data_IF_523188513584
#
_entry.id   IF_523188513584
#
_cell.length_a   1.000
_cell.length_b   1.000
_cell.length_c   1.000
_cell.angle_alpha   90.00
_cell.angle_beta   90.00
_cell.angle_gamma   90.00
#
_symmetry.space_group_name_H-M   'P 1'
#
loop_
_entity.id
_entity.type
_entity.pdbx_description
1 polymer ?
#
# COMPACT_ATOMS: atom_id res chain seq x y z
N UNK A 1 34.03 -88.89 5.75
CA UNK A 1 34.11 -87.78 7.33
C UNK A 1 34.34 -86.57 6.03
N UNK A 2 35.74 -86.68 5.66
CA UNK A 2 36.17 -85.18 5.12
C UNK A 2 35.29 -84.71 3.96
N UNK A 3 34.56 -85.03 3.05
CA UNK A 3 33.34 -84.75 2.65
C UNK A 3 32.31 -84.27 2.88
N UNK A 4 31.58 -84.33 4.44
CA UNK A 4 30.98 -84.22 5.31
C UNK A 4 31.11 -82.62 6.10
N UNK A 5 32.14 -82.66 6.27
CA UNK A 5 32.95 -81.65 7.27
C UNK A 5 33.38 -80.33 5.63
N UNK A 6 33.66 -80.66 4.73
CA UNK A 6 33.51 -79.71 3.68
C UNK A 6 31.76 -79.02 3.37
N UNK A 7 30.68 -80.16 3.67
CA UNK A 7 29.38 -79.80 3.01
C UNK A 7 28.31 -79.00 4.19
N UNK A 8 29.11 -78.73 5.33
CA UNK A 8 28.61 -77.96 6.35
C UNK A 8 29.39 -77.03 6.43
N UNK A 9 30.78 -76.87 5.73
CA UNK A 9 31.06 -75.20 5.57
C UNK A 9 30.22 -74.96 4.82
N UNK A 10 30.28 -75.28 3.50
CA UNK A 10 29.59 -75.18 2.53
C UNK A 10 27.64 -74.80 2.90
N UNK A 11 27.15 -74.95 4.01
CA UNK A 11 25.94 -74.67 4.38
C UNK A 11 25.94 -73.58 5.37
N UNK A 12 27.10 -73.80 6.14
CA UNK A 12 26.86 -72.44 7.08
C UNK A 12 27.57 -71.23 6.19
N UNK A 13 28.32 -71.36 5.31
CA UNK A 13 28.32 -69.50 4.60
C UNK A 13 27.10 -69.85 3.54
N UNK A 14 26.42 -70.23 3.16
CA UNK A 14 25.02 -70.60 2.74
C UNK A 14 24.58 -69.32 3.64
N UNK A 15 24.42 -69.88 4.90
CA UNK A 15 23.32 -69.30 5.84
C UNK A 15 23.77 -67.51 5.97
N UNK A 16 25.20 -67.68 6.24
CA UNK A 16 25.61 -66.31 5.97
C UNK A 16 25.64 -65.62 5.24
N UNK A 17 25.68 -65.90 4.01
CA UNK A 17 25.22 -65.24 2.89
C UNK A 17 23.77 -65.03 2.84
N UNK A 18 23.20 -65.14 3.17
CA UNK A 18 21.16 -65.80 3.03
C UNK A 18 21.18 -64.04 3.98
N UNK A 19 21.61 -64.46 5.17
CA UNK A 19 21.49 -63.31 6.33
C UNK A 19 22.03 -61.67 5.86
N UNK A 20 23.25 -62.11 5.35
CA UNK A 20 23.36 -60.62 4.86
C UNK A 20 22.82 -59.64 3.66
N UNK A 21 22.47 -61.11 2.59
CA UNK A 21 21.29 -60.31 1.82
C UNK A 21 20.13 -60.04 2.20
N UNK A 22 19.43 -60.60 3.38
CA UNK A 22 18.13 -60.52 3.31
C UNK A 22 18.58 -58.82 4.34
N UNK A 23 19.48 -58.51 5.23
CA UNK A 23 19.78 -57.71 5.60
C UNK A 23 19.78 -56.22 4.94
N UNK A 24 20.63 -56.58 3.74
CA UNK A 24 20.90 -55.47 2.81
C UNK A 24 19.69 -55.32 2.36
N UNK A 25 18.72 -56.35 1.72
CA UNK A 25 17.28 -56.16 1.05
C UNK A 25 16.56 -54.93 1.80
N UNK A 26 16.42 -55.48 2.88
CA UNK A 26 15.42 -54.60 4.11
C UNK A 26 16.09 -52.90 4.62
N UNK A 27 17.53 -53.14 4.61
CA UNK A 27 17.69 -51.33 4.36
C UNK A 27 17.45 -50.71 2.80
N UNK A 28 17.39 -51.51 1.88
CA UNK A 28 17.00 -50.50 0.22
C UNK A 28 15.66 -50.61 0.96
N UNK A 29 14.93 -51.67 1.46
CA UNK A 29 13.29 -50.73 1.58
C UNK A 29 12.60 -49.60 2.22
N UNK A 30 13.75 -49.93 3.29
CA UNK A 30 13.39 -48.85 4.68
C UNK A 30 13.90 -47.72 3.89
N UNK A 31 15.18 -47.56 3.03
CA UNK A 31 15.60 -46.20 2.42
C UNK A 31 14.56 -45.81 1.44
N UNK A 32 13.81 -47.05 0.70
CA UNK A 32 13.04 -46.25 -0.53
C UNK A 32 11.65 -46.03 0.45
N UNK A 33 11.23 -46.40 1.52
CA UNK A 33 9.98 -46.01 2.14
C UNK A 33 10.36 -44.61 2.91
N UNK A 34 11.63 -44.16 3.29
CA UNK A 34 11.75 -42.84 3.90
C UNK A 34 12.25 -41.71 3.16
N UNK A 35 12.27 -42.35 2.02
CA UNK A 35 12.27 -41.41 0.44
C UNK A 35 11.07 -41.11 -0.06
N UNK A 36 9.90 -42.12 -0.21
CA UNK A 36 8.56 -41.65 -0.60
C UNK A 36 8.07 -40.83 0.60
N UNK A 37 7.99 -41.37 2.13
CA UNK A 37 7.60 -40.40 2.89
C UNK A 37 8.14 -38.76 3.13
N UNK A 38 9.60 -38.38 2.78
CA UNK A 38 9.93 -37.73 2.54
C UNK A 38 9.22 -37.01 1.10
N UNK A 39 9.07 -37.42 -0.24
CA UNK A 39 8.38 -36.94 -0.93
C UNK A 39 6.78 -36.49 -0.61
N UNK A 40 5.96 -37.41 -0.09
CA UNK A 40 5.15 -37.13 0.71
C UNK A 40 4.77 -36.01 1.13
N UNK A 41 5.25 -35.56 2.42
CA UNK A 41 6.00 -34.24 3.18
C UNK A 41 5.95 -33.08 2.42
N UNK A 42 6.99 -33.31 1.69
CA UNK A 42 7.66 -32.17 0.99
C UNK A 42 6.12 -31.79 -0.23
N UNK A 43 5.87 -32.83 -0.69
CA UNK A 43 4.12 -32.40 -1.64
C UNK A 43 3.23 -31.87 -0.93
N UNK A 44 2.92 -32.07 0.21
CA UNK A 44 1.86 -31.67 1.27
C UNK A 44 2.38 -30.45 1.79
N UNK A 45 3.17 -30.06 2.04
CA UNK A 45 3.56 -28.67 1.99
C UNK A 45 3.54 -27.74 0.85
N UNK A 46 4.53 -28.23 0.02
CA UNK A 46 3.69 -27.36 -1.50
C UNK A 46 2.41 -27.19 -1.90
N UNK A 47 1.59 -28.21 -1.47
CA UNK A 47 0.30 -28.04 -1.97
C UNK A 47 -0.33 -27.07 -0.74
N UNK A 48 0.02 -26.86 0.50
CA UNK A 48 -0.17 -26.13 1.63
C UNK A 48 0.13 -24.71 1.30
N UNK A 49 1.34 -24.32 0.54
CA UNK A 49 1.55 -23.67 -0.17
C UNK A 49 1.12 -23.05 -1.05
N UNK A 50 1.03 -23.88 -2.12
CA UNK A 50 0.14 -23.13 -3.17
C UNK A 50 -1.48 -22.86 -2.95
N UNK A 51 -2.11 -23.26 -1.84
CA UNK A 51 -3.40 -23.12 -1.48
C UNK A 51 -3.32 -21.77 -0.97
N UNK A 52 -2.09 -21.64 0.10
CA UNK A 52 -2.23 -20.23 0.55
C UNK A 52 -1.74 -19.07 -0.29
N UNK A 53 -1.00 -19.67 -1.12
CA UNK A 53 -0.53 -18.66 -2.10
C UNK A 53 -2.29 -18.23 -3.40
N UNK A 54 -2.65 -19.36 -3.40
CA UNK A 54 -3.70 -19.07 -4.48
C UNK A 54 -5.05 -17.97 -3.74
N UNK A 55 -4.85 -18.39 -1.89
CA UNK A 55 -5.77 -17.44 -1.28
C UNK A 55 -5.32 -15.97 -1.42
N UNK A 56 -4.33 -15.76 -1.22
CA UNK A 56 -3.39 -14.62 -1.23
C UNK A 56 -3.76 -13.81 -2.75
N UNK A 57 -3.61 -14.72 -3.81
CA UNK A 57 -4.06 -13.78 -5.02
C UNK A 57 -6.00 -13.63 -4.98
N UNK A 58 -6.68 -14.61 -4.52
CA UNK A 58 -8.30 -14.19 -4.63
C UNK A 58 -8.16 -13.15 -3.85
N UNK A 59 -7.67 -13.09 -2.59
CA UNK A 59 -7.38 -11.45 -1.61
C UNK A 59 -7.31 -10.15 -2.20
N UNK A 60 -6.02 -10.83 -3.35
CA UNK A 60 -5.84 -9.33 -3.85
C UNK A 60 -6.60 -8.67 -5.20
N UNK A 61 -7.36 -10.05 -5.31
CA UNK A 61 -8.17 -9.65 -6.52
C UNK A 61 -9.36 -8.83 -6.40
N UNK A 62 -10.32 -9.83 -5.43
CA UNK A 62 -11.30 -9.12 -5.03
C UNK A 62 -10.99 -7.47 -4.22
N UNK A 63 -9.61 -7.26 -4.06
CA UNK A 63 -9.14 -5.76 -3.50
C UNK A 63 -8.97 -4.89 -4.93
N UNK A 64 -8.51 -5.38 -6.05
CA UNK A 64 -8.30 -4.59 -7.45
C UNK A 64 -9.57 -4.72 -8.08
N UNK A 65 -10.99 -5.16 -7.77
CA UNK A 65 -12.15 -4.62 -8.43
C UNK A 65 -13.04 -3.42 -7.70
N UNK A 66 -12.80 -3.50 -6.21
CA UNK A 66 -12.65 -2.41 -5.36
C UNK A 66 -11.81 -1.16 -5.76
N UNK A 67 -10.79 -1.64 -6.24
CA UNK A 67 -9.59 -0.51 -6.46
C UNK A 67 -10.43 0.25 -7.83
N UNK A 68 -10.94 -0.02 -8.74
CA UNK A 68 -10.77 0.39 -10.19
C UNK A 68 -12.84 1.00 -9.95
N UNK A 69 -13.24 0.59 -8.57
CA UNK A 69 -14.58 1.11 -8.59
C UNK A 69 -14.35 1.92 -7.90
N UNK A 70 -13.27 2.60 -6.93
CA UNK A 70 -12.79 3.50 -6.26
C UNK A 70 -12.86 4.82 -7.02
N UNK A 71 -11.62 4.49 -8.09
CA UNK A 71 -10.88 5.17 -9.10
C UNK A 71 -12.59 6.07 -10.12
N UNK A 72 -12.96 5.32 -10.03
CA UNK A 72 -14.53 5.81 -10.89
C UNK A 72 -15.65 6.62 -10.35
N UNK A 73 -15.29 6.02 -8.67
CA UNK A 73 -16.36 6.66 -7.60
C UNK A 73 -15.62 8.32 -8.11
N UNK A 74 -14.52 8.24 -7.42
CA UNK A 74 -13.59 9.24 -8.00
C UNK A 74 -13.65 10.81 -8.56
N UNK A 75 -13.78 9.89 -9.75
CA UNK A 75 -13.62 10.99 -10.49
C UNK A 75 -14.94 11.68 -10.79
N UNK A 76 -15.91 10.59 -10.41
CA UNK A 76 -17.51 11.00 -10.06
C UNK A 76 -17.76 12.30 -9.60
N UNK A 77 -17.39 12.25 -7.99
CA UNK A 77 -17.33 13.14 -7.18
C UNK A 77 -16.76 14.02 -7.47
N UNK A 78 -15.60 14.25 -8.12
CA UNK A 78 -14.70 15.49 -8.62
C UNK A 78 -15.58 16.26 -9.56
N UNK A 79 -15.98 15.48 -10.34
CA UNK A 79 -16.62 15.97 -11.40
C UNK A 79 -17.98 17.03 -10.94
N UNK A 80 -18.94 16.28 -9.95
CA UNK A 80 -19.64 16.63 -9.06
C UNK A 80 -19.26 18.04 -8.27
N UNK A 81 -18.49 17.92 -7.75
CA UNK A 81 -17.92 19.48 -7.02
C UNK A 81 -17.23 20.27 -7.82
N UNK A 82 -16.37 20.25 -8.61
CA UNK A 82 -15.98 20.59 -9.75
C UNK A 82 -16.82 21.09 -10.67
N UNK A 83 -18.08 21.00 -10.80
CA UNK A 83 -19.10 21.33 -12.21
C UNK A 83 -19.84 22.10 -10.72
N UNK A 84 -20.42 22.48 -9.67
CA UNK A 84 -20.55 22.95 -8.74
C UNK A 84 -20.29 24.33 -8.64
N UNK A 85 -18.74 24.31 -8.32
CA UNK A 85 -18.22 25.35 -8.29
C UNK A 85 -18.14 26.35 -9.51
N UNK A 86 -17.96 25.79 -10.24
CA UNK A 86 -18.11 26.17 -11.96
C UNK A 86 -19.51 26.96 -12.18
N UNK A 87 -20.50 26.15 -11.46
CA UNK A 87 -21.56 26.67 -12.02
C UNK A 87 -22.19 28.19 -10.86
N UNK A 88 -21.04 27.88 -9.87
CA UNK A 88 -21.49 28.97 -9.16
C UNK A 88 -20.26 30.43 -9.04
N UNK A 89 -19.85 30.47 -9.75
CA UNK A 89 -18.96 30.99 -10.63
C UNK A 89 -17.63 31.42 -9.83
N UNK A 90 -17.19 30.24 -8.57
CA UNK A 90 -16.00 30.42 -8.18
C UNK A 90 -14.44 29.79 -8.66
N UNK A 91 -14.98 28.92 -9.66
CA UNK A 91 -14.09 28.29 -11.15
C UNK A 91 -14.49 28.94 -12.48
N UNK A 92 -13.96 29.05 -13.53
CA UNK A 92 -13.99 29.00 -14.75
C UNK A 92 -14.22 27.84 -15.36
N UNK A 93 -12.28 27.47 -15.43
CA UNK A 93 -12.46 26.23 -16.07
C UNK A 93 -11.39 25.56 -15.09
N UNK A 94 -11.52 24.25 -15.25
CA UNK A 94 -11.03 23.01 -14.95
C UNK A 94 -10.92 21.89 -15.50
N UNK A 95 -10.34 20.91 -15.74
CA UNK A 95 -10.07 19.52 -16.15
C UNK A 95 -9.58 18.51 -14.91
N UNK A 96 -9.87 17.80 -15.47
CA UNK A 96 -9.65 16.50 -14.51
C UNK A 96 -8.62 14.94 -15.47
N UNK A 97 -7.29 14.91 -14.97
CA UNK A 97 -6.58 14.61 -15.94
C UNK A 97 -6.35 12.94 -14.97
N UNK A 98 -6.80 11.66 -15.62
CA UNK A 98 -6.55 10.55 -15.23
C UNK A 98 -4.54 10.50 -15.51
N UNK A 99 -3.36 10.21 -14.53
CA UNK A 99 -1.94 10.49 -14.50
C UNK A 99 -1.86 8.33 -15.13
N UNK A 100 -2.65 7.86 -15.32
CA UNK A 100 -2.49 6.74 -16.57
C UNK A 100 -2.38 7.15 -17.80
N UNK A 101 -2.52 8.26 -18.20
CA UNK A 101 -3.03 8.79 -19.68
C UNK A 101 -1.71 9.80 -19.96
N UNK A 102 -0.53 10.27 -19.16
CA UNK A 102 0.51 10.77 -18.99
C UNK A 102 1.62 9.88 -19.47
N UNK A 103 2.75 10.47 -20.23
CA UNK A 103 3.64 10.02 -21.45
C UNK A 103 4.62 9.91 -20.24
N UNK A 104 5.19 8.51 -20.41
CA UNK A 104 6.67 8.17 -18.96
C UNK A 104 7.51 9.22 -19.42
N UNK A 105 7.86 9.80 -20.86
CA UNK A 105 8.80 10.55 -20.73
C UNK A 105 8.53 12.20 -20.09
N UNK A 106 7.01 12.79 -19.80
CA UNK A 106 7.07 13.88 -19.32
C UNK A 106 7.67 13.81 -18.20
N UNK A 107 8.36 15.22 -17.96
CA UNK A 107 9.32 15.31 -17.02
C UNK A 107 8.68 15.72 -15.57
N UNK A 108 7.37 15.59 -15.67
CA UNK A 108 6.42 15.09 -13.89
C UNK A 108 6.00 13.90 -13.84
N UNK A 109 6.26 13.15 -15.15
CA UNK A 109 5.70 11.96 -14.60
C UNK A 109 6.17 10.73 -13.57
N UNK A 110 7.60 11.02 -13.12
CA UNK A 110 7.70 10.16 -11.61
C UNK A 110 6.84 10.67 -10.34
N UNK A 111 6.81 12.19 -10.82
CA UNK A 111 5.78 12.91 -9.26
C UNK A 111 4.63 12.53 -9.74
N UNK A 112 4.06 12.71 -10.98
CA UNK A 112 2.72 12.34 -10.86
C UNK A 112 2.06 11.16 -11.08
N UNK A 113 3.07 10.24 -11.35
CA UNK A 113 2.55 8.92 -11.33
C UNK A 113 2.11 8.08 -9.85
N UNK A 114 2.35 8.69 -8.87
CA UNK A 114 2.13 8.80 -7.77
C UNK A 114 0.47 9.04 -7.08
N UNK A 115 -0.23 9.52 -7.88
CA UNK A 115 -1.92 10.60 -8.01
C UNK A 115 -2.38 9.51 -9.33
N UNK A 116 -3.81 9.30 -8.52
CA UNK A 116 -4.67 8.68 -9.88
C UNK A 116 -5.06 9.75 -11.20
N UNK A 117 -5.41 10.94 -10.00
CA UNK A 117 -5.52 11.77 -10.93
C UNK A 117 -4.73 13.26 -10.85
N UNK A 118 -4.87 14.20 -11.53
CA UNK A 118 -3.90 15.59 -11.61
C UNK A 118 -5.47 16.33 -11.99
N UNK A 119 -5.83 17.30 -10.89
CA UNK A 119 -7.05 18.25 -11.47
C UNK A 119 -6.58 19.58 -11.34
N UNK A 120 -6.88 20.03 -12.32
CA UNK A 120 -6.51 21.36 -12.50
C UNK A 120 -7.77 22.42 -13.02
N UNK A 121 -7.65 23.74 -11.72
CA UNK A 121 -8.49 24.40 -11.79
C UNK A 121 -7.74 25.62 -12.38
N UNK A 122 -8.46 26.60 -12.83
CA UNK A 122 -7.89 28.36 -12.59
C UNK A 122 -7.28 28.73 -11.16
N UNK A 123 -7.91 28.24 -10.58
CA UNK A 123 -7.05 28.41 -8.96
C UNK A 123 -6.23 27.48 -8.30
N UNK A 124 -6.13 26.18 -8.65
CA UNK A 124 -5.54 25.63 -7.57
C UNK A 124 -5.04 24.19 -8.45
N UNK A 125 -4.30 23.32 -8.27
CA UNK A 125 -3.91 21.64 -8.92
C UNK A 125 -4.44 21.39 -7.15
N UNK A 126 -5.00 20.17 -7.92
CA UNK A 126 -5.30 18.94 -6.71
C UNK A 126 -4.49 17.57 -7.38
N UNK A 127 -3.79 16.85 -6.45
CA UNK A 127 -3.37 15.85 -6.96
C UNK A 127 -3.74 14.71 -6.06
N UNK A 128 -4.93 13.70 -6.59
CA UNK A 128 -5.84 12.94 -6.15
C UNK A 128 -5.15 11.37 -6.08
N UNK A 129 -4.49 10.66 -4.69
CA UNK A 129 -4.43 9.58 -4.71
C UNK A 129 -5.60 9.00 -3.87
N UNK A 130 -6.45 8.24 -4.95
CA UNK A 130 -7.13 7.27 -4.92
C UNK A 130 -7.61 6.05 -3.82
N UNK A 131 -7.88 5.67 -2.43
CA UNK A 131 -7.52 4.86 -2.08
C UNK A 131 -9.62 4.15 -1.93
N UNK A 132 -9.23 2.92 -2.09
CA UNK A 132 -10.70 2.38 -1.92
C UNK A 132 -10.22 1.26 -1.07
N UNK A 133 -10.41 1.19 0.33
CA UNK A 133 -10.14 0.13 1.19
C UNK A 133 -11.44 -0.23 2.30
N UNK A 134 -11.88 -1.50 2.37
CA UNK A 134 -12.79 -1.77 3.10
C UNK A 134 -11.87 -2.27 4.98
N UNK A 135 -11.83 -0.90 5.43
CA UNK A 135 -10.55 -0.74 6.09
C UNK A 135 -11.03 -0.01 7.42
N UNK A 136 -10.74 0.00 8.56
CA UNK A 136 -12.09 0.11 9.53
C UNK A 136 -11.07 1.75 10.10
N UNK A 137 -9.30 1.43 10.13
CA UNK A 137 -8.98 2.67 10.82
C UNK A 137 -7.37 2.70 10.15
N UNK A 138 -6.87 4.39 9.84
CA UNK A 138 -6.07 4.91 8.86
C UNK A 138 -5.00 5.43 9.81
N UNK A 139 -4.16 5.03 9.99
CA UNK A 139 -3.10 5.38 11.78
C UNK A 139 -2.03 6.23 10.90
N UNK A 140 -2.02 7.43 11.32
CA UNK A 140 -0.86 8.77 10.59
C UNK A 140 0.20 8.83 12.00
N UNK A 141 1.43 8.47 12.38
CA UNK A 141 2.29 9.00 13.97
C UNK A 141 3.30 9.08 13.61
N UNK A 142 3.77 9.74 14.45
CA UNK A 142 5.46 10.44 14.60
C UNK A 142 5.71 9.84 15.82
N UNK A 143 6.54 8.63 15.87
CA UNK A 143 7.46 8.33 17.15
C UNK A 143 8.44 8.68 17.45
N UNK A 144 8.74 9.39 18.78
CA UNK A 144 10.22 10.71 18.56
C UNK A 144 10.47 9.44 20.25
N UNK A 145 11.32 9.02 19.80
CA UNK A 145 12.15 8.32 21.82
C UNK A 145 12.46 9.09 22.53
N UNK A 146 12.54 10.62 21.97
CA UNK A 146 13.26 11.38 23.29
C UNK A 146 11.66 12.41 23.84
N UNK A 147 11.14 12.26 23.00
CA UNK A 147 9.72 12.86 23.85
C UNK A 147 8.42 11.92 24.48
N UNK A 148 8.84 12.36 25.51
CA UNK A 148 6.77 11.81 25.88
C UNK A 148 5.83 12.23 25.36
N UNK A 149 4.91 11.48 25.02
CA UNK A 149 3.93 12.02 24.56
C UNK A 149 2.91 12.85 25.61
N UNK A 150 2.88 14.00 25.73
CA UNK A 150 2.30 15.08 26.58
C UNK A 150 0.90 15.56 26.30
N UNK A 151 -0.06 15.37 24.83
CA UNK A 151 -0.82 15.41 24.58
C UNK A 151 -1.71 14.28 25.04
N UNK A 152 -3.12 14.19 26.10
CA UNK A 152 -4.00 13.67 26.27
C UNK A 152 -4.62 13.14 25.31
N UNK A 153 -4.69 11.44 25.17
CA UNK A 153 -5.04 11.04 23.84
C UNK A 153 -6.70 11.16 23.13
N UNK A 154 -6.20 11.54 22.27
CA UNK A 154 -8.16 12.17 21.82
C UNK A 154 -9.07 10.88 21.70
N UNK A 155 -8.73 9.36 22.05
CA UNK A 155 -9.80 8.54 21.62
C UNK A 155 -8.63 7.07 21.96
N UNK A 156 -9.62 6.25 22.05
CA UNK A 156 -9.01 4.83 22.37
C UNK A 156 -8.51 4.43 21.33
N UNK A 157 -9.28 5.02 20.04
CA UNK A 157 -8.10 4.49 18.83
C UNK A 157 -6.62 4.85 18.72
N UNK A 158 -6.78 6.17 19.11
CA UNK A 158 -5.76 7.15 19.21
C UNK A 158 -3.97 6.57 20.13
N UNK A 159 -4.72 5.95 21.49
CA UNK A 159 -4.27 5.21 22.23
C UNK A 159 -3.29 4.11 21.61
N UNK A 160 -4.23 3.02 21.18
CA UNK A 160 -3.94 1.68 20.45
C UNK A 160 -2.76 2.16 19.52
N UNK A 161 -3.40 3.32 18.61
CA UNK A 161 -2.29 3.84 16.99
C UNK A 161 -1.31 3.94 17.90
N UNK A 162 -0.67 4.75 18.59
CA UNK A 162 0.60 4.91 19.49
C UNK A 162 1.43 3.82 19.98
N UNK A 163 0.70 3.04 20.71
CA UNK A 163 0.93 1.64 20.97
C UNK A 163 1.63 0.91 20.28
N UNK A 164 1.44 1.31 18.99
CA UNK A 164 1.09 -0.13 17.97
C UNK A 164 2.63 0.43 16.93
N UNK A 165 2.47 2.39 17.01
CA UNK A 165 3.61 2.73 16.41
C UNK A 165 5.15 2.39 16.97
N UNK A 166 4.68 2.76 18.54
CA UNK A 166 6.20 2.56 19.19
C UNK A 166 6.73 1.13 19.43
N UNK A 167 5.59 -0.08 19.43
CA UNK A 167 5.84 -1.03 19.51
C UNK A 167 6.82 -1.63 18.15
N UNK A 168 6.16 -1.37 16.94
CA UNK A 168 6.97 -1.40 15.55
C UNK A 168 8.26 -0.78 15.52
N UNK A 169 8.50 0.60 16.04
CA UNK A 169 9.77 1.65 16.22
C UNK A 169 11.21 0.52 16.73
N UNK A 170 10.31 -0.10 18.40
CA UNK A 170 11.15 -0.56 19.03
C UNK A 170 12.15 -1.29 18.24
N UNK A 171 11.69 -2.32 17.31
CA UNK A 171 12.38 -3.38 16.93
C UNK A 171 13.43 -3.13 15.87
N UNK A 172 13.63 -1.55 15.77
CA UNK A 172 14.47 -1.06 14.87
C UNK A 172 15.69 0.00 15.59
N UNK A 173 15.75 -0.30 17.03
CA UNK A 173 16.72 0.57 17.89
C UNK A 173 17.04 1.77 17.83
N UNK A 174 16.20 2.43 16.92
CA UNK A 174 16.70 3.39 16.04
C UNK A 174 16.09 4.94 17.13
N UNK A 175 16.78 5.98 16.97
CA UNK A 175 17.10 7.06 18.24
C UNK A 175 15.78 8.45 17.73
N UNK A 176 16.01 8.09 16.35
CA UNK A 176 15.57 9.06 15.26
C UNK A 176 14.33 9.28 15.42
N UNK A 177 13.47 10.28 15.49
CA UNK A 177 11.82 10.74 15.02
C UNK A 177 11.28 9.75 13.82
N UNK A 178 10.81 8.85 13.77
CA UNK A 178 9.92 8.55 12.36
C UNK A 178 8.63 8.43 12.66
N UNK A 179 8.05 8.59 11.48
CA UNK A 179 6.23 8.67 11.01
C UNK A 179 6.03 7.43 10.43
N UNK A 180 5.23 6.39 10.99
CA UNK A 180 4.77 5.78 10.34
C UNK A 180 3.15 5.80 10.10
N UNK A 181 3.03 5.12 9.08
CA UNK A 181 1.66 4.81 8.23
C UNK A 181 1.62 3.84 8.43
N UNK A 182 -0.10 3.32 8.65
CA UNK A 182 -0.48 1.85 8.80
C UNK A 182 -1.42 1.76 8.61
N UNK A 183 -2.46 0.50 9.15
CA UNK A 183 -3.26 0.51 8.36
C UNK A 183 -4.14 -1.01 9.23
N UNK A 184 -5.10 -0.53 9.80
CA UNK A 184 -5.97 -2.04 11.10
C UNK A 184 -6.96 -2.98 9.68
N UNK A 185 -6.89 -3.83 9.90
CA UNK A 185 -7.34 -5.01 9.14
C UNK A 185 -7.87 -6.20 9.67
N UNK A 186 -9.06 -5.93 9.98
CA UNK A 186 -9.82 -6.95 11.00
C UNK A 186 -10.00 -8.53 10.15
N UNK A 187 -9.57 -9.72 10.04
CA UNK A 187 -10.05 -10.65 10.04
C UNK A 187 -10.26 -11.93 10.71
N UNK A 188 -11.19 -12.77 10.27
CA UNK A 188 -12.69 -13.52 10.86
C UNK A 188 -11.88 -13.92 12.70
N UNK A 189 -10.66 -14.16 12.58
CA UNK A 189 -10.03 -14.23 13.98
C UNK A 189 -8.73 -13.92 14.63
N UNK A 190 -8.33 -12.63 13.77
CA UNK A 190 -7.65 -11.54 14.24
C UNK A 190 -7.24 -10.34 13.95
N UNK A 191 -6.91 -9.17 14.14
CA UNK A 191 -6.35 -8.11 13.73
C UNK A 191 -4.87 -7.75 13.40
N UNK A 192 -4.73 -7.17 12.11
CA UNK A 192 -3.56 -7.26 11.56
C UNK A 192 -3.24 -6.13 11.65
N UNK A 193 -2.30 -5.47 11.79
CA UNK A 193 -1.72 -4.23 11.47
C UNK A 193 -0.29 -4.39 10.37
N UNK A 194 -0.77 -3.72 9.38
CA UNK A 194 -0.10 -3.69 7.76
C UNK A 194 0.87 -2.00 7.62
N UNK A 195 1.83 -1.84 7.93
CA UNK A 195 2.87 -1.10 7.60
C UNK A 195 2.60 -0.82 6.43
N UNK A 196 2.69 0.70 6.10
CA UNK A 196 3.54 1.09 4.49
C UNK A 196 5.45 1.08 4.53
N UNK A 197 5.50 0.07 3.42
CA UNK A 197 7.27 0.40 3.32
C UNK A 197 7.45 1.90 3.17
N UNK A 198 6.92 2.73 2.98
CA UNK A 198 7.08 3.90 2.50
C UNK A 198 5.66 5.24 2.86
N UNK A 199 5.93 6.37 3.81
CA UNK A 199 4.82 7.09 4.32
C UNK A 199 4.41 7.91 2.79
N UNK A 200 2.95 7.29 2.27
CA UNK A 200 2.44 8.14 1.51
C UNK A 200 1.99 9.18 1.70
N UNK A 201 2.00 9.88 3.14
CA UNK A 201 1.56 11.53 2.82
C UNK A 201 2.98 12.40 2.62
N UNK A 202 4.49 12.02 3.06
CA UNK A 202 5.77 12.12 2.57
C UNK A 202 5.89 12.70 1.52
N UNK A 203 4.94 11.28 0.89
CA UNK A 203 5.16 10.88 -0.66
C UNK A 203 4.35 12.14 -1.56
N UNK A 204 2.84 12.33 -1.23
CA UNK A 204 1.87 13.19 -1.90
C UNK A 204 2.67 14.29 -1.27
N UNK A 205 3.15 14.75 -0.50
CA UNK A 205 3.66 16.27 -0.03
C UNK A 205 4.91 16.24 -0.97
N UNK A 206 5.64 15.72 -1.02
CA UNK A 206 7.09 16.02 -1.63
C UNK A 206 6.67 16.19 -3.20
N UNK A 207 5.64 14.81 -3.77
CA UNK A 207 5.35 15.38 -4.98
C UNK A 207 4.93 16.31 -5.25
N UNK A 208 3.04 16.64 -3.84
CA UNK A 208 2.71 18.09 -4.88
C UNK A 208 4.00 19.42 -4.60
N UNK A 209 4.78 19.54 -4.14
CA UNK A 209 5.15 20.38 -3.83
C UNK A 209 6.06 20.55 -5.22
N UNK A 210 7.13 19.24 -5.76
CA UNK A 210 7.93 19.10 -6.86
C UNK A 210 6.92 19.81 -7.93
N UNK A 211 5.76 19.08 -8.57
CA UNK A 211 4.58 19.75 -8.71
C UNK A 211 4.37 20.88 -9.28
N UNK A 212 3.87 21.98 -7.73
CA UNK A 212 3.95 23.23 -7.84
C UNK A 212 5.15 23.95 -8.33
N UNK A 213 6.37 23.56 -8.12
CA UNK A 213 7.68 24.47 -8.06
C UNK A 213 7.67 24.42 -10.01
N UNK A 214 7.44 23.66 -10.26
CA UNK A 214 7.72 23.54 -11.45
C UNK A 214 6.87 23.74 -12.66
N UNK A 215 5.47 23.57 -11.98
CA UNK A 215 4.98 24.45 -12.59
C UNK A 215 4.70 26.22 -12.28
N UNK A 216 5.08 26.63 -12.03
CA UNK A 216 5.46 27.79 -11.34
C UNK A 216 6.57 28.30 -12.19
N UNK A 217 7.73 27.56 -12.25
CA UNK A 217 9.17 28.14 -12.74
C UNK A 217 8.37 28.04 -14.39
N UNK A 218 7.34 27.16 -14.93
CA UNK A 218 7.25 27.13 -16.41
C UNK A 218 5.99 28.39 -16.57
N UNK A 219 5.00 28.89 -15.66
CA UNK A 219 4.29 29.76 -16.12
C UNK A 219 4.15 31.18 -15.75
N UNK A 220 5.68 31.16 -14.88
CA UNK A 220 5.88 32.24 -13.74
C UNK A 220 5.09 32.88 -13.38
N UNK A 221 4.03 32.48 -12.49
CA UNK A 221 2.69 32.52 -12.19
C UNK A 221 2.80 31.11 -10.24
N UNK A 222 1.99 31.70 -9.51
CA UNK A 222 1.94 30.82 -8.43
C UNK A 222 0.54 30.16 -8.60
N UNK A 223 0.82 28.92 -8.48
CA UNK A 223 -0.69 28.05 -8.49
C UNK A 223 -0.95 27.01 -7.37
N UNK A 224 -1.42 27.22 -6.34
CA UNK A 224 -1.81 26.11 -5.08
C UNK A 224 -1.47 24.80 -5.48
N UNK A 225 -0.54 23.99 -4.96
CA UNK A 225 -0.71 22.21 -5.19
C UNK A 225 -0.64 21.72 -4.01
N UNK A 226 -1.77 21.03 -4.03
CA UNK A 226 -2.26 19.95 -2.76
C UNK A 226 -2.36 18.06 -3.33
N UNK A 227 -1.48 17.94 -2.51
CA UNK A 227 -2.23 16.35 -2.69
C UNK A 227 -2.97 16.20 -1.52
N UNK A 228 -4.19 15.46 -2.25
CA UNK A 228 -5.06 14.95 -1.57
C UNK A 228 -5.21 13.21 -1.46
N UNK A 229 -4.68 12.39 -0.47
CA UNK A 229 -5.17 11.27 -0.38
C UNK A 229 -6.69 10.95 0.30
N UNK A 230 -7.72 10.46 -1.15
CA UNK A 230 -8.69 10.37 -1.19
C UNK A 230 -9.15 8.68 -1.03
N UNK A 231 -10.09 8.98 0.29
CA UNK A 231 -10.57 7.96 0.83
C UNK A 231 -12.35 7.90 0.06
N UNK A 232 -12.60 6.91 -0.74
CA UNK A 232 -13.65 7.16 -1.74
C UNK A 232 -15.07 6.63 -0.68
N UNK A 233 -14.63 5.32 0.33
CA UNK A 233 -15.70 3.96 0.69
C UNK A 233 -16.10 5.16 1.71
N UNK A 234 -15.91 6.07 2.25
CA UNK A 234 -16.69 7.11 3.49
C UNK A 234 -16.31 6.18 4.72
N UNK A 235 -16.15 5.07 5.23
CA UNK A 235 -15.61 4.51 6.00
C UNK A 235 -14.90 4.33 6.85
N UNK A 236 -13.36 4.69 6.52
CA UNK A 236 -12.31 4.87 7.07
C UNK A 236 -12.07 6.19 8.33
N UNK A 237 -12.17 5.57 9.27
CA UNK A 237 -11.75 6.33 10.35
C UNK A 237 -10.04 6.78 10.59
N UNK A 238 -10.09 8.02 10.38
CA UNK A 238 -8.60 8.43 10.24
C UNK A 238 -8.03 9.32 11.60
N UNK A 239 -7.22 8.12 11.88
CA UNK A 239 -6.40 8.84 13.32
C UNK A 239 -5.22 9.90 12.82
N UNK A 240 -4.79 10.84 13.30
CA UNK A 240 -3.97 11.91 12.55
C UNK A 240 -3.25 12.06 13.74
N UNK A 241 -2.05 11.64 13.77
CA UNK A 241 -1.64 12.00 15.34
C UNK A 241 0.07 12.92 15.32
N UNK A 242 0.65 13.66 14.02
CA UNK A 242 1.28 14.67 14.11
C UNK A 242 0.58 15.97 14.49
N UNK A 243 1.61 16.79 15.06
CA UNK A 243 0.93 17.91 15.77
C UNK A 243 0.63 18.91 14.71
N UNK A 244 1.86 18.98 13.47
CA UNK A 244 1.40 19.96 12.63
C UNK A 244 1.69 18.65 11.37
N UNK A 245 0.77 19.28 10.50
CA UNK A 245 0.58 19.15 9.10
C UNK A 245 1.44 19.19 8.38
N UNK A 246 1.55 18.42 7.11
CA UNK A 246 2.27 18.60 6.28
C UNK A 246 1.53 19.57 4.96
N UNK A 247 2.35 20.65 4.98
CA UNK A 247 1.92 21.73 4.49
C UNK A 247 1.27 21.75 2.54
N UNK A 248 1.58 20.33 2.41
CA UNK A 248 1.35 19.93 0.54
C UNK A 248 0.73 18.53 0.54
N UNK A 249 -0.14 17.84 1.46
CA UNK A 249 -0.85 16.51 1.62
C UNK A 249 -1.80 17.10 2.47
N UNK A 250 -2.84 16.22 2.26
CA UNK A 250 -4.24 16.21 3.03
C UNK A 250 -5.03 14.88 3.35
N UNK A 251 -5.77 14.69 3.69
CA UNK A 251 -6.46 13.30 3.85
C UNK A 251 -8.00 13.75 3.70
N UNK A 252 -8.92 12.98 3.11
CA UNK A 252 -9.92 13.44 2.83
C UNK A 252 -11.02 12.00 2.62
N UNK A 253 -11.90 11.50 3.71
CA UNK A 253 -12.21 10.52 3.81
C UNK A 253 -13.66 10.88 3.40
N UNK A 254 -14.79 11.59 2.71
CA UNK A 254 -15.91 11.83 2.67
C UNK A 254 -15.73 13.04 1.29
N UNK A 255 -16.78 12.61 0.28
CA UNK A 255 -17.14 13.76 -0.65
C UNK A 255 -17.96 14.87 -0.20
N UNK A 256 -17.79 15.64 1.34
CA UNK A 256 -17.89 16.50 1.74
C UNK A 256 -16.47 17.12 2.35
N UNK A 257 -15.67 16.29 2.46
CA UNK A 257 -14.32 16.58 3.09
C UNK A 257 -13.61 17.27 1.93
N UNK A 258 -13.48 16.37 0.51
CA UNK A 258 -13.22 16.59 -0.62
C UNK A 258 -12.95 17.65 -1.01
N UNK A 259 -14.84 18.19 -0.85
CA UNK A 259 -15.33 19.56 -1.76
C UNK A 259 -14.74 20.54 -0.62
N UNK A 260 -14.99 20.67 0.70
CA UNK A 260 -14.17 21.49 1.63
C UNK A 260 -12.72 22.20 1.86
N UNK A 261 -12.01 20.87 1.18
CA UNK A 261 -10.65 21.63 0.82
C UNK A 261 -10.12 21.88 -0.47
N UNK A 262 -11.09 21.08 -1.51
CA UNK A 262 -11.13 22.04 -2.73
C UNK A 262 -11.55 23.21 -2.62
N UNK A 263 -12.42 23.64 -1.79
CA UNK A 263 -13.31 25.27 -1.89
C UNK A 263 -12.49 25.55 -0.77
N UNK A 264 -12.02 25.73 0.32
CA UNK A 264 -10.62 26.32 0.85
C UNK A 264 -9.61 27.24 0.04
N UNK A 265 -9.17 25.89 -0.56
CA UNK A 265 -7.89 26.22 -1.71
C UNK A 265 -8.82 27.57 -2.11
N UNK A 266 -9.38 27.40 -3.74
CA UNK A 266 -10.18 27.93 -4.43
C UNK A 266 -10.15 29.17 -3.66
N UNK A 267 -10.48 29.29 -2.56
CA UNK A 267 -11.08 30.74 -2.06
C UNK A 267 -9.88 31.33 -1.27
N UNK A 268 -8.45 30.49 -1.04
CA UNK A 268 -7.43 31.41 -0.31
C UNK A 268 -6.39 32.08 -1.28
N UNK A 269 -6.52 31.40 -2.85
CA UNK A 269 -6.25 31.80 -3.90
C UNK A 269 -6.72 33.00 -4.63
N UNK A 270 -6.87 34.67 -4.56
CA UNK A 270 -7.08 35.62 -5.35
C UNK A 270 -5.99 35.54 -6.97
N UNK A 271 -5.70 34.34 -6.90
CA UNK A 271 -4.79 35.10 -8.40
C UNK A 271 -5.52 33.79 -9.00
N UNK A 272 -5.97 33.94 -10.23
CA UNK A 272 -6.70 32.98 -11.73
C UNK A 272 -5.73 33.30 -12.78
N UNK A 273 -5.66 31.74 -13.13
CA UNK A 273 -4.74 31.89 -14.25
C UNK A 273 -5.73 32.39 -15.59
N UNK A 274 -5.43 32.71 -16.68
CA UNK A 274 -6.04 33.44 -17.76
C UNK A 274 -6.39 31.99 -18.25
N UNK A 275 -7.36 31.85 -19.56
CA UNK A 275 -8.01 30.58 -20.28
C UNK A 275 -6.73 30.38 -21.23
N UNK A 276 -5.92 31.39 -21.82
CA UNK A 276 -4.54 30.43 -22.36
C UNK A 276 -3.42 29.86 -21.69
N UNK A 277 -3.21 30.64 -19.96
CA UNK A 277 -2.61 29.72 -19.15
C UNK A 277 -3.23 28.31 -18.81
N UNK A 278 -4.41 28.31 -18.56
CA UNK A 278 -4.96 27.02 -18.40
C UNK A 278 -5.06 25.94 -19.33
N UNK A 279 -5.30 26.33 -20.82
CA UNK A 279 -4.88 25.77 -21.94
C UNK A 279 -3.47 24.88 -22.19
N UNK A 280 -2.61 26.20 -22.20
CA UNK A 280 -1.49 25.77 -22.09
C UNK A 280 -0.79 24.50 -20.97
N UNK A 281 -1.17 24.71 -19.86
CA UNK A 281 -0.83 24.08 -19.01
C UNK A 281 -1.76 22.02 -19.43
N UNK A 282 -3.09 22.30 -19.54
CA UNK A 282 -3.70 21.10 -20.06
C UNK A 282 -3.31 20.69 -20.93
N UNK A 283 -2.83 21.41 -22.10
CA UNK A 283 -2.25 20.03 -23.25
C UNK A 283 -0.98 19.76 -22.98
N UNK A 284 0.00 20.62 -21.95
CA UNK A 284 1.48 19.77 -21.94
C UNK A 284 1.21 18.86 -20.75
N UNK A 285 0.22 18.55 -20.03
CA UNK A 285 -0.09 17.16 -18.81
C UNK A 285 -0.83 16.31 -19.86
N UNK A 286 -1.65 16.56 -20.76
CA UNK A 286 -2.38 15.35 -21.94
C UNK A 286 -0.95 15.02 -22.63
#
# INVERSE_FOLDING_TARGET
MFVIYILIIVIIFLIVAHIINHRAMQSKLDSERYAKDQVIRKMSTIKQENTQLKNQILNIDANKDTYHHGIRKARQDLHEILAKYQEQGQIQYYEILPTSNLAVKHPLFEYARTFDYIVITDKGIFNIDVKNWKQKTFYHFTVDPNKEYLDAPKSTDDVVGHYIASEFHSQFQSTRPTTYTFIERIKNNSIVYDFYQHDPFERAAVNAKVIEERIEQKLNQFVPCIGLVYFTDGSVNIIDGPATREQYADTVSSKSSLREMIGETISKNNNSLSQEQFTRLVEKLN
#
